data_IF_525186094719
#
_entry.id   IF_525186094719
#
_cell.length_a   1.000
_cell.length_b   1.000
_cell.length_c   1.000
_cell.angle_alpha   90.00
_cell.angle_beta   90.00
_cell.angle_gamma   90.00
#
_symmetry.space_group_name_H-M   'P 1'
#
loop_
_entity.id
_entity.type
_entity.pdbx_description
1 polymer ?
#
# COMPACT_ATOMS: atom_id res chain seq x y z
N UNK A 1 0.09 -15.59 -21.32
CA UNK A 1 -0.94 -14.98 -21.95
C UNK A 1 -0.41 -13.56 -22.12
N UNK A 2 -1.25 -12.97 -23.43
CA UNK A 2 -0.49 -11.72 -23.90
C UNK A 2 -1.75 -10.89 -23.29
N UNK A 3 -1.29 -9.35 -23.35
CA UNK A 3 -2.63 -8.24 -22.74
C UNK A 3 -2.20 -7.36 -23.76
N UNK A 4 -3.30 -7.98 -25.02
CA UNK A 4 -3.59 -7.27 -26.60
C UNK A 4 -4.61 -6.01 -25.86
N UNK A 5 -5.34 -5.67 -25.35
CA UNK A 5 -5.81 -4.63 -24.97
C UNK A 5 -6.25 -4.66 -23.54
N UNK A 6 -5.64 -2.95 -22.88
CA UNK A 6 -6.23 -2.52 -21.29
C UNK A 6 -6.43 -0.82 -21.50
N UNK A 7 -7.35 -0.64 -20.50
CA UNK A 7 -7.44 1.12 -20.13
C UNK A 7 -7.15 1.05 -18.82
N UNK A 8 -6.93 1.77 -18.42
CA UNK A 8 -7.32 2.97 -16.88
C UNK A 8 -6.93 4.17 -16.36
N UNK A 9 -7.70 4.52 -15.47
CA UNK A 9 -7.80 5.94 -15.10
C UNK A 9 -7.45 6.45 -13.61
N UNK A 10 -6.70 7.22 -13.59
CA UNK A 10 -5.78 7.55 -12.50
C UNK A 10 -6.45 9.36 -11.74
N UNK A 11 -6.70 9.46 -10.93
CA UNK A 11 -6.72 10.63 -9.60
C UNK A 11 -6.10 10.36 -8.67
N UNK A 12 -5.16 11.84 -8.77
CA UNK A 12 -3.88 11.43 -7.63
C UNK A 12 -3.62 12.72 -7.08
N UNK A 13 -4.30 14.01 -7.84
CA UNK A 13 -4.66 15.18 -7.59
C UNK A 13 -5.77 15.32 -6.17
N UNK A 14 -5.51 16.32 -5.51
CA UNK A 14 -6.25 16.79 -4.08
C UNK A 14 -7.27 17.10 -4.60
N UNK A 15 -8.33 17.41 -3.33
CA UNK A 15 -9.63 18.58 -3.70
C UNK A 15 -9.66 19.99 -4.36
N UNK A 16 -10.34 19.95 -5.40
CA UNK A 16 -10.21 21.60 -6.22
C UNK A 16 -11.65 21.97 -5.50
N UNK A 17 -11.35 23.28 -4.92
CA UNK A 17 -12.73 23.87 -4.68
C UNK A 17 -13.07 25.30 -5.24
N UNK A 18 -13.67 25.73 -5.25
CA UNK A 18 -13.82 27.38 -6.00
C UNK A 18 -13.25 28.55 -5.10
N UNK A 19 -12.90 29.68 -5.88
CA UNK A 19 -12.27 30.85 -4.96
C UNK A 19 -13.37 30.98 -4.13
N UNK A 20 -14.70 30.95 -3.68
CA UNK A 20 -15.26 31.21 -2.73
C UNK A 20 -15.30 30.61 -1.61
N UNK A 21 -14.96 29.19 -1.87
CA UNK A 21 -14.82 28.14 -0.60
C UNK A 21 -13.34 28.31 0.17
N UNK A 22 -12.45 29.02 -0.43
CA UNK A 22 -10.58 28.87 0.04
C UNK A 22 -10.92 30.18 1.56
N UNK A 23 -11.93 31.04 1.24
CA UNK A 23 -12.52 32.01 2.44
C UNK A 23 -13.09 31.46 3.63
N UNK A 24 -13.20 30.32 3.17
CA UNK A 24 -14.08 29.71 4.51
C UNK A 24 -13.28 28.89 5.62
N UNK A 25 -13.36 29.11 6.54
CA UNK A 25 -12.69 28.58 7.57
C UNK A 25 -12.51 27.18 8.06
N UNK A 26 -12.41 26.19 7.02
CA UNK A 26 -12.77 25.10 6.71
C UNK A 26 -11.67 24.39 6.30
N UNK A 27 -10.87 22.91 6.87
CA UNK A 27 -9.68 22.34 6.51
C UNK A 27 -10.53 21.20 5.46
N UNK A 28 -9.60 20.90 3.82
CA UNK A 28 -9.51 20.25 2.60
C UNK A 28 -8.12 19.58 2.57
N UNK A 29 -8.32 18.46 2.28
CA UNK A 29 -6.83 17.68 2.47
C UNK A 29 -7.11 16.10 1.74
N UNK A 30 -6.64 15.13 1.75
CA UNK A 30 -6.35 14.00 1.37
C UNK A 30 -5.33 13.21 2.83
N UNK A 31 -7.00 11.97 2.72
CA UNK A 31 -6.47 11.08 3.65
C UNK A 31 -5.94 10.02 2.78
N UNK A 32 -4.55 10.07 3.10
CA UNK A 32 -3.78 8.46 2.34
C UNK A 32 -4.47 6.91 2.76
N UNK A 33 -4.16 6.13 2.01
CA UNK A 33 -4.64 4.77 2.73
C UNK A 33 -3.39 4.06 1.70
N UNK A 34 -3.45 3.19 2.53
CA UNK A 34 -2.08 2.22 2.28
C UNK A 34 -1.92 1.02 1.77
N UNK A 35 -1.46 -0.07 1.21
CA UNK A 35 -1.32 -1.35 1.79
C UNK A 35 -0.33 -2.20 2.49
N UNK A 36 -0.04 -2.66 3.56
CA UNK A 36 1.16 -2.61 3.91
C UNK A 36 1.74 -4.41 4.52
N UNK A 37 2.33 -4.79 4.25
CA UNK A 37 2.89 -6.58 4.22
C UNK A 37 3.32 -6.29 6.04
N UNK A 38 2.58 -7.46 6.67
CA UNK A 38 2.66 -7.83 7.39
C UNK A 38 3.71 -8.58 8.55
N UNK A 39 4.28 -8.40 9.64
CA UNK A 39 5.50 -9.37 10.06
C UNK A 39 4.69 -10.75 10.06
N UNK A 40 5.72 -11.72 9.62
CA UNK A 40 5.47 -13.35 9.53
C UNK A 40 4.97 -13.88 10.63
N UNK A 41 4.42 -14.72 10.61
CA UNK A 41 3.55 -15.67 11.42
C UNK A 41 4.00 -16.71 11.33
N UNK A 42 4.63 -17.22 11.78
CA UNK A 42 5.40 -18.80 11.79
C UNK A 42 4.22 -19.64 12.21
N UNK A 43 4.12 -20.89 11.68
CA UNK A 43 3.19 -21.61 12.47
C UNK A 43 3.66 -22.29 13.41
N UNK A 44 3.13 -22.74 14.87
CA UNK A 44 3.57 -22.68 16.08
C UNK A 44 3.71 -24.36 15.89
N UNK A 45 3.76 -25.19 14.95
CA UNK A 45 4.08 -26.33 14.80
C UNK A 45 5.72 -26.33 13.81
N UNK A 46 6.11 -25.56 13.84
CA UNK A 46 7.57 -25.30 12.71
C UNK A 46 8.53 -26.23 13.73
N UNK A 47 9.47 -26.96 13.01
CA UNK A 47 10.08 -27.49 13.50
C UNK A 47 11.32 -26.10 14.00
N UNK A 48 12.18 -26.50 14.95
CA UNK A 48 13.03 -25.22 15.32
C UNK A 48 14.47 -25.06 14.63
N UNK A 49 14.97 -25.63 13.67
CA UNK A 49 15.70 -25.90 12.85
C UNK A 49 15.43 -25.48 11.48
N UNK A 50 14.06 -25.32 11.55
CA UNK A 50 13.66 -24.96 10.20
C UNK A 50 14.06 -22.78 9.58
N UNK A 51 14.87 -22.38 9.17
CA UNK A 51 14.89 -21.52 8.54
C UNK A 51 14.07 -20.85 7.80
N UNK A 52 13.40 -19.53 7.64
CA UNK A 52 12.74 -18.81 6.99
C UNK A 52 13.32 -18.88 5.56
N UNK A 53 12.90 -18.72 4.60
CA UNK A 53 13.04 -19.18 2.95
C UNK A 53 13.97 -17.79 2.46
N UNK A 54 14.82 -17.86 1.70
CA UNK A 54 15.30 -16.33 1.13
C UNK A 54 13.87 -15.72 0.42
N UNK A 55 13.26 -16.63 -0.23
CA UNK A 55 12.08 -15.93 -0.85
C UNK A 55 10.91 -15.25 0.17
N UNK A 56 10.95 -16.00 1.11
CA UNK A 56 10.05 -14.97 2.22
C UNK A 56 10.56 -13.51 2.98
N UNK A 57 11.59 -13.84 3.13
CA UNK A 57 12.82 -13.28 4.02
C UNK A 57 13.00 -11.88 2.85
N UNK A 58 13.00 -11.68 1.18
CA UNK A 58 12.78 -10.81 0.24
C UNK A 58 11.73 -10.23 0.66
N UNK A 59 10.89 -11.06 -0.12
CA UNK A 59 8.96 -10.94 0.29
C UNK A 59 8.92 -9.56 1.38
N UNK A 60 9.00 -9.37 2.34
CA UNK A 60 9.05 -8.87 3.81
C UNK A 60 9.87 -7.19 3.38
N UNK A 61 11.48 -7.91 3.21
CA UNK A 61 12.24 -6.68 2.62
C UNK A 61 12.19 -5.75 2.30
N UNK A 62 11.23 -6.60 0.91
CA UNK A 62 11.03 -5.22 -0.59
C UNK A 62 9.42 -4.54 -0.39
N UNK A 63 8.44 -4.94 0.23
CA UNK A 63 7.19 -4.42 0.59
C UNK A 63 6.74 -3.24 1.91
N UNK A 64 7.87 -2.94 2.69
CA UNK A 64 7.98 -2.23 3.75
C UNK A 64 7.05 -2.99 4.64
N UNK A 65 8.09 -3.59 6.07
CA UNK A 65 7.24 -3.75 7.34
C UNK A 65 6.87 -2.05 7.58
N UNK A 66 6.00 -1.75 7.92
CA UNK A 66 5.87 -0.10 8.27
C UNK A 66 6.86 0.46 9.24
#
# INVERSE_FOLDING_TARGET
MEVTEGSAKIRSAGPSDVEEDYALPIRAGVIPIQTQVGPLIPDRRNLDSVEISEHIANFQRNRGTG
#
